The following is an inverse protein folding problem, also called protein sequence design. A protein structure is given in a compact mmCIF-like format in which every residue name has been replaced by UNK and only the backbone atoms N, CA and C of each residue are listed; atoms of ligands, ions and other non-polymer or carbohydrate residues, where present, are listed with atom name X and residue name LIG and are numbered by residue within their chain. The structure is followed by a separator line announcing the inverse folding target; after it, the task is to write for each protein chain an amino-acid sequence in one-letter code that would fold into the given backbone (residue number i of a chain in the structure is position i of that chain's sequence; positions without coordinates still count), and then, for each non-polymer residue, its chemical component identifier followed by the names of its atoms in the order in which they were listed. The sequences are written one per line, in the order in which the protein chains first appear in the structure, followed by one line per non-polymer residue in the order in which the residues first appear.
data_IF_558243898081
#
_entry.id   IF_558243898081
#
_cell.length_a   1.000
_cell.length_b   1.000
_cell.length_c   1.000
_cell.angle_alpha   90.00
_cell.angle_beta   90.00
_cell.angle_gamma   90.00
#
_symmetry.space_group_name_H-M   'P 1'
#
loop_
_entity.id
_entity.type
_entity.pdbx_description
1 polymer ?
#
# COMPACT_ATOMS: atom_id res chain seq x y z
N UNK A 1 -8.76 6.56 2.97
CA UNK A 1 -9.03 6.70 4.95
C UNK A 1 -7.90 7.98 5.49
N UNK A 2 -6.33 7.24 4.97
CA UNK A 2 -5.44 8.67 5.47
C UNK A 2 -5.82 9.98 5.06
N UNK A 3 -6.18 10.20 3.51
CA UNK A 3 -6.69 11.67 3.05
C UNK A 3 -7.76 12.10 3.56
N UNK A 4 -8.91 10.57 4.01
CA UNK A 4 -10.15 11.51 5.00
C UNK A 4 -9.95 11.93 6.27
N UNK A 5 -8.93 11.41 7.08
CA UNK A 5 -8.74 11.63 8.57
C UNK A 5 -7.92 12.92 8.22
N UNK A 6 -7.27 13.30 7.14
CA UNK A 6 -6.03 14.39 7.11
C UNK A 6 -7.10 15.44 7.05
N UNK A 7 -8.09 15.35 6.05
CA UNK A 7 -9.29 16.56 5.64
C UNK A 7 -10.55 17.21 6.74
N UNK A 8 -9.94 15.99 8.05
CA UNK A 8 -11.19 15.67 8.94
C UNK A 8 -9.79 16.43 10.38
N UNK A 9 -9.01 16.79 10.01
CA UNK A 9 -7.87 17.51 10.73
C UNK A 9 -7.35 16.34 12.10
N UNK A 10 -7.70 15.08 11.96
CA UNK A 10 -7.22 14.02 12.80
C UNK A 10 -5.92 13.66 13.03
N UNK A 11 -5.21 14.25 11.87
CA UNK A 11 -3.68 13.85 11.34
C UNK A 11 -3.29 14.91 10.37
N UNK A 12 -1.79 14.92 10.12
CA UNK A 12 -1.51 15.57 9.35
C UNK A 12 -0.71 15.64 8.04
N UNK A 13 -0.98 14.29 7.63
CA UNK A 13 -0.66 13.49 6.53
C UNK A 13 -1.66 12.62 6.16
N UNK A 14 -1.31 12.42 4.52
CA UNK A 14 -2.54 11.58 3.68
C UNK A 14 -2.37 10.69 2.69
N UNK A 15 -2.58 10.77 1.03
CA UNK A 15 -2.22 10.03 0.74
C UNK A 15 -1.15 10.29 -0.04
N UNK A 16 -0.47 11.70 0.42
CA UNK A 16 1.13 11.61 -0.13
C UNK A 16 2.01 11.01 0.98
N UNK A 17 1.43 10.28 2.02
CA UNK A 17 2.65 9.44 2.52
C UNK A 17 2.91 7.85 2.16
N UNK A 18 2.15 8.06 0.99
CA UNK A 18 2.18 6.62 0.36
C UNK A 18 3.14 6.82 -0.85
N UNK A 19 3.64 7.72 -1.12
CA UNK A 19 4.24 7.64 -2.39
C UNK A 19 5.69 6.98 -2.81
N UNK A 20 6.47 6.87 -1.59
CA UNK A 20 7.47 5.85 -1.64
C UNK A 20 6.92 4.68 -1.77
N UNK A 21 5.91 3.84 -1.38
CA UNK A 21 5.06 2.89 -1.70
C UNK A 21 4.47 2.72 -2.97
N UNK A 22 3.60 3.21 -3.37
CA UNK A 22 3.06 3.32 -4.65
C UNK A 22 2.80 5.03 -5.17
N UNK A 23 3.71 5.31 -6.68
CA UNK A 23 3.38 6.62 -7.20
C UNK A 23 1.73 7.02 -7.87
N UNK A 24 1.41 5.86 -7.42
CA UNK A 24 0.03 5.95 -7.87
C UNK A 24 -0.76 6.68 -6.95
N UNK A 25 -1.09 6.19 -5.40
CA UNK A 25 -1.31 6.52 -4.21
C UNK A 25 -1.77 7.58 -4.36
N UNK A 26 -0.85 8.99 -4.78
CA UNK A 26 -0.93 10.01 -4.06
C UNK A 26 -1.86 10.81 -5.56
N UNK A 27 -2.18 9.97 -6.58
CA UNK A 27 -2.82 10.92 -8.01
C UNK A 27 -4.11 10.33 -7.92
N UNK A 28 -4.16 9.39 -7.55
CA UNK A 28 -5.04 8.48 -7.41
C UNK A 28 -6.44 8.92 -6.30
N UNK A 29 -6.27 8.95 -5.08
CA UNK A 29 -6.71 8.89 -3.54
C UNK A 29 -6.61 11.05 -3.38
N UNK A 30 -5.96 11.77 -4.05
CA UNK A 30 -5.87 13.20 -3.32
C UNK A 30 -7.27 13.75 -3.72
N UNK A 31 -8.27 13.14 -4.74
CA UNK A 31 -9.02 13.64 -4.86
C UNK A 31 -10.54 13.82 -4.00
N UNK A 32 -10.31 12.94 -2.78
CA UNK A 32 -11.57 13.10 -1.92
C UNK A 32 -11.75 14.16 -1.83
N UNK A 33 -13.56 14.45 -1.90
CA UNK A 33 -14.12 15.60 -0.97
C UNK A 33 -15.03 15.07 -0.26
N UNK A 34 -15.01 15.69 0.30
CA UNK A 34 -16.18 15.32 2.01
C UNK A 34 -17.29 16.25 1.05
N UNK A 35 -18.22 14.88 0.88
CA UNK A 35 -19.65 15.04 0.70
C UNK A 35 -20.56 15.68 1.70
N UNK A 36 -21.20 16.32 1.55
CA UNK A 36 -22.02 16.72 2.73
C UNK A 36 -23.45 15.70 3.09
N UNK A 37 -23.38 14.66 2.44
CA UNK A 37 -24.96 13.92 3.04
C UNK A 37 -24.51 12.36 2.87
N UNK A 38 -23.28 11.87 2.90
CA UNK A 38 -23.19 10.59 2.95
C UNK A 38 -22.95 10.03 4.71
N UNK A 39 -23.57 9.37 4.87
CA UNK A 39 -23.58 9.22 6.23
C UNK A 39 -22.36 9.07 7.12
N UNK A 40 -21.79 9.28 7.71
CA UNK A 40 -20.28 9.36 8.45
C UNK A 40 -19.85 8.10 8.42
N UNK A 41 -18.75 7.49 7.70
CA UNK A 41 -18.00 6.35 7.50
C UNK A 41 -17.44 7.10 8.40
N UNK A 42 -17.36 6.67 9.51
CA UNK A 42 -16.28 6.96 11.06
C UNK A 42 -15.24 6.30 11.12
N UNK A 43 -14.29 6.68 10.09
CA UNK A 43 -13.03 6.10 9.95
C UNK A 43 -12.22 7.17 11.56
N UNK A 44 -11.08 5.91 11.79
CA UNK A 44 -10.43 6.64 13.19
C UNK A 44 -9.24 6.12 12.64
N UNK A 45 -8.31 6.81 13.78
CA UNK A 45 -6.80 6.76 13.99
C UNK A 45 -6.65 4.96 14.54
N UNK A 46 -7.36 4.59 15.01
CA UNK A 46 -7.48 3.16 15.30
C UNK A 46 -8.07 1.80 14.08
N UNK A 47 -8.65 2.38 13.43
CA UNK A 47 -9.07 1.72 11.99
C UNK A 47 -8.22 1.89 10.99
N UNK A 48 -7.31 3.01 10.78
CA UNK A 48 -6.52 3.13 9.93
C UNK A 48 -5.23 2.14 10.37
N UNK A 49 -4.80 2.21 11.86
CA UNK A 49 -3.94 1.41 12.08
C UNK A 49 -4.15 -0.27 11.92
N UNK A 50 -4.76 -0.61 11.96
CA UNK A 50 -5.12 -2.14 11.83
C UNK A 50 -5.27 -2.34 10.04
N UNK A 51 -5.53 -1.12 9.17
CA UNK A 51 -5.13 -1.50 7.50
C UNK A 51 -3.82 -1.11 7.51
N UNK A 52 -3.25 -0.36 8.21
CA UNK A 52 -1.34 -0.29 7.88
C UNK A 52 -1.00 -1.64 8.31
N UNK A 53 -1.27 -2.27 9.62
CA UNK A 53 -0.69 -3.71 9.86
C UNK A 53 -1.18 -4.85 8.88
N UNK A 54 -2.31 -4.59 8.54
CA UNK A 54 -2.70 -5.70 7.35
C UNK A 54 -2.08 -5.35 6.26
N UNK A 55 -1.69 -4.12 5.40
CA UNK A 55 -0.89 -3.91 4.59
C UNK A 55 0.60 -4.13 4.96
N UNK A 56 1.11 -4.45 5.75
CA UNK A 56 2.54 -5.21 6.65
C UNK A 56 2.51 -6.30 6.35
N UNK A 57 1.23 -7.37 6.76
CA UNK A 57 1.26 -8.64 6.41
C UNK A 57 0.99 -8.82 4.95
N UNK A 58 0.35 -8.05 3.98
CA UNK A 58 -0.13 -8.20 2.21
C UNK A 58 1.78 -8.42 1.85
N UNK A 59 1.98 -6.99 1.84
CA UNK A 59 3.29 -6.56 1.38
C UNK A 59 4.44 -7.61 1.59
N UNK A 60 4.50 -8.46 2.87
CA UNK A 60 5.02 -9.63 3.23
C UNK A 60 4.90 -11.13 2.41
N UNK A 61 3.90 -11.44 2.37
CA UNK A 61 3.20 -12.48 1.49
C UNK A 61 3.61 -12.14 -0.31
N UNK A 62 3.43 -10.48 -0.86
CA UNK A 62 3.90 -9.86 -1.71
C UNK A 62 5.54 -10.38 -2.44
N UNK A 63 5.90 -10.60 -1.42
CA UNK A 63 7.67 -10.41 -1.09
C UNK A 63 8.13 -9.34 -1.69
N UNK A 64 7.33 -7.99 -1.38
CA UNK A 64 8.04 -6.64 -1.52
C UNK A 64 8.21 -6.19 0.06
N UNK A 65 9.58 -6.65 0.17
CA UNK A 65 10.14 -6.69 1.99
C UNK A 65 11.02 -5.56 1.79
N UNK A 66 11.18 -4.63 0.50
CA UNK A 66 12.23 -3.15 0.61
C UNK A 66 10.73 -2.24 1.13
N UNK A 67 9.99 -2.18 0.99
CA UNK A 67 9.08 -1.07 0.86
C UNK A 67 8.17 -1.06 2.67
N UNK A 68 8.26 -2.60 3.20
CA UNK A 68 7.75 -2.48 4.78
C UNK A 68 8.44 -1.48 5.27
N UNK A 69 10.16 -0.88 5.45
CA UNK A 69 10.30 0.26 6.26
C UNK A 69 9.35 1.55 6.18
N UNK A 70 9.21 1.84 4.67
CA UNK A 70 8.20 3.20 4.48
C UNK A 70 6.91 3.08 5.03
N UNK A 71 6.11 1.84 5.24
CA UNK A 71 5.01 1.70 5.86
C UNK A 71 4.76 1.94 7.33
N UNK A 72 6.09 1.30 8.18
CA UNK A 72 6.80 1.49 9.52
C UNK A 72 6.75 2.44 9.89
N UNK A 73 7.14 3.63 9.60
CA UNK A 73 7.28 4.98 9.34
C UNK A 73 6.14 5.94 9.90
N UNK A 74 4.91 5.21 9.18
CA UNK A 74 3.53 5.36 9.77
C UNK A 74 3.07 5.00 10.97
N UNK A 75 3.36 3.43 11.01
CA UNK A 75 2.68 3.11 12.22
C UNK A 75 3.48 3.05 13.63
N UNK A 76 5.10 2.77 13.49
CA UNK A 76 5.66 3.39 14.56
C UNK A 76 5.37 4.78 15.44
N UNK A 77 5.37 5.82 15.24
CA UNK A 77 4.70 7.07 15.45
C UNK A 77 3.49 6.71 16.80
N UNK A 78 2.65 6.43 15.84
CA UNK A 78 1.12 5.93 16.56
C UNK A 78 1.67 5.54 17.31
N UNK A 79 2.11 4.38 17.65
CA UNK A 79 2.37 3.14 19.16
C UNK A 79 3.59 4.10 19.96
N UNK A 80 4.30 4.65 19.46
CA UNK A 80 5.09 5.42 20.49
C UNK A 80 4.01 6.86 21.21
N UNK A 81 3.00 7.18 20.53
CA UNK A 81 2.38 8.45 21.17
C UNK A 81 1.64 7.58 22.06
N UNK A 82 0.93 6.35 21.83
CA UNK A 82 0.24 5.17 23.00
C UNK A 82 1.18 4.90 23.67
N UNK A 83 2.17 4.78 23.84
CA UNK A 83 3.31 3.82 24.93
C UNK A 83 3.19 2.46 24.92
N UNK A 84 2.38 2.04 23.80
CA UNK A 84 2.63 0.49 23.14
C UNK A 84 3.84 -0.13 22.90
N UNK A 85 4.99 -0.39 24.02
CA UNK A 85 6.09 -0.95 23.79
C UNK A 85 6.37 -2.22 23.05
N UNK A 86 5.02 -3.15 23.72
CA UNK A 86 4.85 -4.57 23.13
C UNK A 86 5.01 -4.32 21.28
N UNK A 87 3.97 -3.64 21.18
CA UNK A 87 3.66 -3.08 19.98
C UNK A 87 5.14 -2.52 19.00
N UNK A 88 5.53 -1.85 19.24
CA UNK A 88 7.09 -1.18 19.12
C UNK A 88 7.85 -2.23 19.18
N UNK A 89 7.77 -3.36 20.06
CA UNK A 89 9.17 -4.48 20.05
C UNK A 89 8.67 -5.18 18.94
N UNK A 90 7.27 -5.62 18.29
CA UNK A 90 7.05 -6.55 17.37
C UNK A 90 7.31 -5.68 15.80
N UNK A 91 7.42 -4.12 16.08
CA UNK A 91 7.03 -3.48 14.75
C UNK A 91 8.74 -4.13 14.11
N UNK A 92 9.32 -3.46 15.22
CA UNK A 92 11.23 -3.62 14.83
C UNK A 92 11.90 -5.39 14.61
N UNK A 93 11.35 -5.91 15.27
CA UNK A 93 11.18 -7.53 15.30
C UNK A 93 10.89 -7.75 13.70
N UNK A 94 10.13 -7.65 13.49
CA UNK A 94 9.36 -7.65 11.77
C UNK A 94 10.00 -7.20 11.00
N UNK A 95 10.52 -5.65 10.92
CA UNK A 95 11.85 -4.92 10.05
C UNK A 95 12.93 -5.82 10.18
N UNK A 96 13.62 -6.08 11.18
CA UNK A 96 14.59 -7.14 11.02
C UNK A 96 14.39 -8.14 10.70
N UNK A 97 13.81 -9.26 10.41
CA UNK A 97 13.42 -10.05 9.64
C UNK A 97 13.09 -9.96 7.97
N UNK A 98 12.25 -8.88 8.07
CA UNK A 98 12.41 -8.40 6.65
C UNK A 98 13.69 -7.89 6.26
N UNK A 99 14.45 -7.50 6.28
CA UNK A 99 15.58 -6.74 5.90
C UNK A 99 16.22 -8.16 5.92
N UNK A 100 16.40 -9.31 6.64
CA UNK A 100 16.88 -10.16 6.39
C UNK A 100 16.21 -10.88 5.33
N UNK A 101 14.90 -11.18 4.74
CA UNK A 101 14.85 -11.62 3.64
C UNK A 101 15.58 -10.91 2.38
N UNK A 102 14.86 -9.75 2.75
CA UNK A 102 15.98 -8.98 1.42
C UNK A 102 17.61 -9.75 1.16
N UNK A 103 18.11 -9.03 2.27
CA UNK A 103 19.73 -9.61 1.97
C UNK A 103 19.69 -11.03 1.53
N UNK A 104 18.66 -11.69 1.33
CA UNK A 104 18.75 -13.43 1.39
C UNK A 104 18.11 -13.81 -0.14
N UNK A 105 16.99 -12.83 -0.36
CA UNK A 105 16.63 -12.91 -1.79
C UNK A 105 17.36 -12.47 -3.32
N UNK A 106 18.21 -11.05 -2.68
CA UNK A 106 19.34 -10.36 -3.25
C UNK A 106 20.51 -11.63 -3.43
N UNK A 107 21.02 -12.27 -2.34
CA UNK A 107 21.74 -13.28 -2.25
C UNK A 107 21.54 -14.74 -3.54
N UNK A 108 20.70 -15.25 -3.20
CA UNK A 108 20.03 -16.18 -4.28
C UNK A 108 19.32 -16.28 -5.45
N UNK A 109 18.86 -15.01 -5.86
CA UNK A 109 18.48 -14.53 -6.54
C UNK A 109 16.77 -14.81 -7.05
N UNK A 110 16.53 -16.24 -6.29
CA UNK A 110 15.37 -16.76 -6.25
C UNK A 110 13.71 -16.00 -5.93
N UNK A 111 13.85 -14.89 -5.71
CA UNK A 111 12.37 -13.96 -5.34
C UNK A 111 11.76 -13.57 -7.11
N UNK A 112 10.79 -13.62 -7.22
CA UNK A 112 10.10 -14.18 -8.71
C UNK A 112 8.41 -13.06 -8.44
N UNK A 113 8.80 -11.74 -8.73
CA UNK A 113 8.16 -10.48 -8.36
C UNK A 113 7.11 -10.75 -9.64
N UNK A 114 6.89 -11.51 -10.66
CA UNK A 114 6.27 -11.53 -11.94
C UNK A 114 6.24 -11.60 -13.34
N UNK A 115 5.37 -11.57 -14.46
CA UNK A 115 6.32 -11.32 -15.78
C UNK A 115 5.28 -10.32 -16.32
N UNK A 116 5.57 -9.79 -17.63
CA UNK A 116 4.79 -8.62 -18.03
C UNK A 116 4.50 -9.00 -19.50
N UNK A 117 3.43 -8.88 -19.64
CA UNK A 117 3.11 -9.10 -21.56
C UNK A 117 2.05 -7.85 -21.83
N UNK A 118 2.38 -7.39 -23.00
CA UNK A 118 1.50 -6.78 -23.83
C UNK A 118 0.36 -6.97 -24.75
N UNK A 119 -0.64 -7.09 -24.44
CA UNK A 119 -2.01 -7.64 -25.35
C UNK A 119 -2.73 -6.82 -25.52
N UNK A 120 -2.99 -6.90 -26.79
CA UNK A 120 -3.93 -5.97 -27.87
C UNK A 120 -4.94 -6.42 -27.93
N UNK A 121 -6.30 -5.79 -28.40
CA UNK A 121 -7.19 -6.64 -28.47
C UNK A 121 -8.22 -5.97 -30.00
N UNK A 122 -8.31 -6.55 -30.65
CA UNK A 122 -8.55 -6.29 -32.63
C UNK A 122 -9.84 -7.04 -32.99
N UNK A 123 -10.92 -6.00 -32.86
CA UNK A 123 -11.48 -6.52 -33.99
C UNK A 123 -13.24 -6.13 -32.85
N UNK A 124 -13.40 -4.71 -33.71
CA UNK A 124 -14.53 -4.15 -33.32
C UNK A 124 -15.75 -5.04 -33.40
N UNK A 125 -16.23 -5.56 -33.77
CA UNK A 125 -17.49 -6.57 -33.92
C UNK A 125 -17.84 -7.57 -32.38
N UNK A 126 -16.06 -7.92 -31.92
CA UNK A 126 -15.68 -8.60 -30.98
C UNK A 126 -15.63 -7.98 -29.33
N UNK A 127 -15.11 -7.09 -29.59
CA UNK A 127 -14.38 -6.21 -28.37
C UNK A 127 -14.76 -4.81 -28.35
N UNK A 128 -15.15 -4.19 -29.45
CA UNK A 128 -16.18 -2.86 -29.12
C UNK A 128 -15.09 -1.81 -28.29
N UNK A 129 -15.32 -1.27 -27.05
CA UNK A 129 -14.49 -0.23 -26.60
C UNK A 129 -13.04 -0.52 -26.74
N UNK A 130 -12.90 -1.94 -26.36
CA UNK A 130 -11.75 -2.76 -26.06
C UNK A 130 -10.75 -2.92 -27.59
N UNK A 131 -11.36 -2.65 -28.62
CA UNK A 131 -10.89 -2.35 -30.44
C UNK A 131 -9.77 -1.40 -30.34
N UNK A 132 -8.46 -1.88 -30.23
CA UNK A 132 -7.18 -1.42 -30.51
C UNK A 132 -6.81 -0.47 -29.39
N UNK A 133 -7.07 -1.21 -28.54
CA UNK A 133 -6.54 -0.62 -26.75
C UNK A 133 -5.39 -1.71 -26.46
N UNK A 134 -4.15 -1.49 -26.27
CA UNK A 134 -2.85 -2.20 -25.44
C UNK A 134 -3.05 -1.79 -24.08
N UNK A 135 -3.02 -3.10 -23.29
CA UNK A 135 -2.57 -3.14 -21.84
C UNK A 135 -1.21 -3.97 -21.46
N UNK A 136 -0.91 -3.51 -20.75
CA UNK A 136 0.29 -4.12 -19.88
C UNK A 136 -0.35 -5.04 -18.76
N UNK A 137 -0.06 -6.63 -18.98
CA UNK A 137 -0.77 -7.68 -18.40
C UNK A 137 0.13 -7.81 -17.21
N UNK A 138 0.17 -8.48 -15.81
CA UNK A 138 1.58 -8.68 -14.84
C UNK A 138 0.80 -9.80 -14.67
N UNK A 139 1.29 -11.22 -14.82
CA UNK A 139 0.90 -12.28 -14.65
C UNK A 139 1.84 -13.06 -13.63
N UNK A 140 1.35 -13.70 -12.41
CA UNK A 140 2.28 -14.19 -11.72
C UNK A 140 3.00 -15.25 -11.98
N UNK A 141 3.69 -16.41 -11.33
CA UNK A 141 4.60 -17.41 -11.51
C UNK A 141 4.10 -18.45 -10.91
#
# INVERSE_FOLDING_TARGET
MAEYLKLKNVQNWGAEAFEKISSNIPKDEKGLKLDVGVQDVQYTEYILLEQLESCAGILDKAERYEVIGELYKLIIPIYERKREYEMLQKCYQTLSQNYGKVVDVNKSGKRLLGRYYRIGFYGQAYFEEENGIEYIYKEPR
#
